data_IF_896098825972
#
_entry.id   IF_896098825972
#
_cell.length_a   1.000
_cell.length_b   1.000
_cell.length_c   1.000
_cell.angle_alpha   90.00
_cell.angle_beta   90.00
_cell.angle_gamma   90.00
#
_symmetry.space_group_name_H-M   'P 1'
#
loop_
_entity.id
_entity.type
_entity.pdbx_description
1 polymer ?
#
# COMPACT_ATOMS: atom_id res chain seq x y z
N UNK A 1 32.54 -65.58 27.20
CA UNK A 1 32.29 -66.19 27.75
C UNK A 1 33.29 -66.22 28.92
N UNK A 2 32.61 -66.12 30.16
CA UNK A 2 33.27 -66.43 31.50
C UNK A 2 33.18 -68.10 31.64
N UNK A 3 34.26 -68.53 31.76
CA UNK A 3 34.44 -70.23 31.81
C UNK A 3 34.18 -70.53 33.20
N UNK A 4 34.34 -69.75 33.94
CA UNK A 4 33.76 -70.67 35.84
C UNK A 4 32.11 -70.25 35.78
N UNK A 5 31.69 -69.26 35.03
CA UNK A 5 30.40 -68.82 35.55
C UNK A 5 29.51 -68.54 34.57
N UNK A 6 29.88 -69.50 33.72
CA UNK A 6 29.26 -69.69 31.99
C UNK A 6 28.41 -67.82 31.44
N UNK A 7 28.36 -66.98 32.21
CA UNK A 7 28.50 -65.62 31.31
C UNK A 7 28.74 -65.14 30.62
N UNK A 8 28.07 -64.50 29.45
CA UNK A 8 28.30 -64.06 28.07
C UNK A 8 28.17 -62.93 28.31
N UNK A 9 29.42 -62.21 27.52
CA UNK A 9 28.81 -60.89 27.63
C UNK A 9 29.17 -60.10 26.03
N UNK A 10 28.62 -59.40 25.37
CA UNK A 10 29.48 -58.22 24.16
C UNK A 10 30.45 -57.69 24.86
N UNK A 11 31.37 -57.32 23.50
CA UNK A 11 32.43 -57.43 23.86
C UNK A 11 32.35 -55.53 23.60
N UNK A 12 31.41 -54.92 22.59
CA UNK A 12 31.09 -53.78 22.16
C UNK A 12 29.54 -53.41 22.23
N UNK A 13 29.63 -52.04 22.23
CA UNK A 13 27.64 -51.81 22.13
C UNK A 13 27.08 -52.34 20.91
N UNK A 14 25.81 -52.88 21.33
CA UNK A 14 25.55 -53.37 20.23
C UNK A 14 24.22 -52.36 19.32
N UNK A 15 24.95 -52.35 18.52
CA UNK A 15 24.05 -51.47 17.11
C UNK A 15 23.35 -52.02 16.38
N UNK A 16 21.86 -51.85 15.76
CA UNK A 16 21.35 -52.46 15.08
C UNK A 16 21.35 -52.42 13.22
N UNK A 17 22.04 -51.30 13.08
CA UNK A 17 21.91 -50.81 11.92
C UNK A 17 23.86 -51.81 11.65
N UNK A 18 24.41 -52.15 12.33
CA UNK A 18 25.24 -52.64 11.74
C UNK A 18 25.43 -54.59 11.95
N UNK A 19 24.53 -55.06 12.79
CA UNK A 19 24.05 -55.80 13.52
C UNK A 19 22.60 -56.46 14.44
N UNK A 20 21.58 -56.97 13.15
CA UNK A 20 20.22 -56.80 13.95
C UNK A 20 20.09 -57.94 14.97
N UNK A 21 21.14 -59.23 15.19
CA UNK A 21 21.06 -60.39 15.89
C UNK A 21 22.65 -60.85 15.72
N UNK A 22 22.77 -61.84 17.05
CA UNK A 22 24.17 -62.49 17.39
C UNK A 22 23.84 -63.81 17.54
N UNK A 23 24.07 -64.58 16.92
CA UNK A 23 23.72 -66.33 17.39
C UNK A 23 25.37 -66.45 17.49
N UNK A 24 25.40 -67.27 18.91
CA UNK A 24 26.56 -68.61 19.34
C UNK A 24 25.86 -69.44 19.95
N UNK A 25 27.12 -70.03 20.51
CA UNK A 25 26.66 -71.92 20.57
C UNK A 25 27.38 -72.14 21.97
N UNK A 26 26.67 -72.62 22.98
CA UNK A 26 27.13 -72.98 23.95
C UNK A 26 27.90 -74.62 24.56
N UNK A 27 29.04 -74.80 24.66
CA UNK A 27 28.68 -76.12 25.56
C UNK A 27 29.07 -75.84 26.90
N UNK A 28 29.05 -77.18 27.40
CA UNK A 28 29.55 -77.25 28.98
C UNK A 28 30.82 -78.33 28.79
N UNK A 29 32.00 -78.42 29.81
CA UNK A 29 33.01 -79.57 29.66
C UNK A 29 32.94 -80.13 31.24
N UNK A 30 32.84 -81.00 31.56
CA UNK A 30 33.20 -81.56 32.93
C UNK A 30 34.73 -81.55 33.32
N UNK A 31 35.06 -81.86 34.87
CA UNK A 31 36.84 -81.97 34.97
C UNK A 31 36.95 -83.29 34.80
N UNK A 32 36.50 -83.77 34.23
CA UNK A 32 36.95 -85.44 33.42
C UNK A 32 37.11 -85.24 31.99
N UNK A 33 36.93 -84.06 31.67
CA UNK A 33 36.44 -83.42 29.81
C UNK A 33 35.96 -84.10 29.11
N UNK A 34 34.54 -84.36 29.69
CA UNK A 34 33.27 -84.83 29.03
C UNK A 34 32.49 -83.24 28.39
N UNK A 35 32.40 -83.20 27.41
CA UNK A 35 31.59 -82.32 26.47
C UNK A 35 29.96 -82.14 26.81
N UNK A 36 29.28 -81.14 26.93
CA UNK A 36 27.63 -81.52 26.63
C UNK A 36 27.55 -81.63 25.86
N UNK A 37 26.38 -82.08 25.08
CA UNK A 37 25.31 -81.29 23.41
C UNK A 37 25.63 -79.58 23.88
N UNK A 38 25.73 -79.12 22.06
CA UNK A 38 25.63 -78.00 21.92
C UNK A 38 24.40 -77.48 21.96
N UNK A 39 24.73 -75.79 22.72
CA UNK A 39 23.38 -75.04 23.10
C UNK A 39 23.44 -73.60 21.84
N UNK A 40 22.59 -73.95 20.77
CA UNK A 40 22.31 -72.70 20.40
C UNK A 40 21.47 -71.57 21.22
N UNK A 41 22.05 -70.09 20.53
CA UNK A 41 21.42 -68.90 21.41
C UNK A 41 21.30 -67.99 20.49
N UNK A 42 20.17 -67.28 20.55
CA UNK A 42 20.20 -65.94 19.44
C UNK A 42 19.43 -64.94 20.36
N UNK A 43 20.22 -63.77 20.32
CA UNK A 43 20.53 -62.79 20.81
C UNK A 43 19.78 -61.60 19.84
N UNK A 44 18.73 -60.97 19.79
CA UNK A 44 18.45 -59.94 18.83
C UNK A 44 18.46 -58.57 19.42
N UNK A 45 18.91 -58.08 19.03
CA UNK A 45 19.06 -56.33 19.06
C UNK A 45 18.05 -55.48 18.84
N UNK A 46 17.38 -54.66 19.95
CA UNK A 46 16.19 -53.95 19.71
C UNK A 46 16.75 -52.82 19.18
N UNK A 47 15.55 -52.44 17.64
CA UNK A 47 16.00 -51.08 17.12
C UNK A 47 15.72 -49.91 17.81
N UNK A 48 16.31 -49.04 17.83
CA UNK A 48 15.94 -47.67 18.59
C UNK A 48 16.24 -46.16 17.70
N UNK A 49 15.45 -45.46 17.35
CA UNK A 49 15.89 -44.40 16.67
C UNK A 49 16.51 -43.74 16.78
N UNK A 50 17.84 -43.23 16.23
CA UNK A 50 18.67 -42.15 16.61
C UNK A 50 18.94 -41.39 15.68
N UNK A 51 18.21 -41.62 14.20
CA UNK A 51 18.12 -40.70 13.29
C UNK A 51 17.43 -39.37 13.40
N UNK A 52 17.47 -37.88 13.74
CA UNK A 52 16.95 -36.71 12.87
C UNK A 52 15.86 -36.68 11.91
N UNK A 53 14.95 -36.10 12.28
CA UNK A 53 14.16 -36.13 10.76
C UNK A 53 15.00 -34.77 10.07
N UNK A 54 14.91 -34.76 8.60
CA UNK A 54 15.53 -33.97 7.82
C UNK A 54 14.44 -33.08 6.67
N UNK A 55 14.35 -31.81 7.29
CA UNK A 55 13.69 -30.95 6.42
C UNK A 55 14.00 -31.26 5.40
N UNK A 56 12.57 -31.26 4.53
CA UNK A 56 12.65 -31.35 3.01
C UNK A 56 11.84 -30.40 1.66
N UNK A 57 11.21 -29.26 2.90
CA UNK A 57 10.88 -28.49 1.99
C UNK A 57 11.96 -27.34 1.66
N UNK A 58 11.51 -26.23 0.68
CA UNK A 58 12.48 -25.10 -0.02
C UNK A 58 12.82 -24.41 0.83
N UNK A 59 14.02 -24.04 1.06
CA UNK A 59 13.94 -22.60 1.84
C UNK A 59 14.30 -21.56 0.92
N UNK A 60 13.24 -20.79 0.81
CA UNK A 60 13.63 -19.88 -0.65
C UNK A 60 12.89 -18.88 0.35
N UNK A 61 13.28 -17.52 -0.23
CA UNK A 61 12.37 -16.10 0.20
C UNK A 61 11.05 -16.37 0.08
N UNK A 62 10.31 -15.77 0.72
CA UNK A 62 8.79 -15.77 0.85
C UNK A 62 8.50 -14.25 0.46
N UNK A 63 7.64 -13.76 -0.15
CA UNK A 63 7.57 -12.59 -0.86
C UNK A 63 5.60 -12.69 -0.90
N UNK A 64 5.14 -11.30 0.19
CA UNK A 64 3.74 -11.63 0.37
C UNK A 64 3.42 -10.02 0.31
N UNK A 65 2.22 -9.94 -0.19
CA UNK A 65 1.89 -8.46 -0.30
C UNK A 65 1.52 -7.79 0.94
N UNK A 66 1.97 -6.44 1.23
CA UNK A 66 1.15 -5.99 2.60
C UNK A 66 -0.65 -5.92 2.19
N UNK A 67 -1.07 -5.26 3.37
CA UNK A 67 -2.74 -5.29 3.65
C UNK A 67 -3.04 -6.99 3.01
N UNK A 68 -2.16 -8.00 2.37
CA UNK A 68 -2.97 -9.16 2.23
C UNK A 68 -3.76 -9.76 3.27
N UNK A 69 -3.92 -9.63 4.49
CA UNK A 69 -5.23 -10.32 5.35
C UNK A 69 -4.33 -10.68 6.38
N UNK A 70 -4.75 -10.83 7.88
CA UNK A 70 -3.97 -11.64 8.88
C UNK A 70 -4.57 -13.21 8.78
N UNK A 71 -3.97 -13.41 9.51
CA UNK A 71 -3.77 -15.09 9.86
C UNK A 71 -3.64 -16.15 8.82
N UNK A 72 -2.83 -15.85 7.94
CA UNK A 72 -2.50 -16.34 6.29
C UNK A 72 -1.53 -17.20 6.74
N UNK A 73 -1.45 -18.46 5.84
CA UNK A 73 -0.60 -19.80 5.90
C UNK A 73 0.26 -19.19 4.99
N UNK A 74 2.24 -18.48 5.34
CA UNK A 74 2.68 -18.17 4.91
C UNK A 74 4.18 -19.17 3.90
N UNK A 75 3.99 -20.38 4.97
CA UNK A 75 5.16 -21.55 4.81
C UNK A 75 4.51 -22.48 5.75
N UNK A 76 4.27 -23.83 4.28
CA UNK A 76 4.33 -24.90 5.22
C UNK A 76 5.87 -26.02 5.01
N UNK A 77 6.47 -26.20 6.43
CA UNK A 77 7.67 -27.36 6.68
C UNK A 77 7.01 -28.84 6.41
N UNK A 78 7.47 -29.56 5.66
CA UNK A 78 7.46 -30.88 5.50
C UNK A 78 9.43 -31.18 5.30
N UNK A 79 8.96 -32.53 6.49
CA UNK A 79 10.31 -33.35 6.72
C UNK A 79 10.29 -35.04 6.22
N UNK A 80 11.37 -35.53 6.23
CA UNK A 80 11.70 -36.87 5.94
C UNK A 80 12.06 -37.90 7.18
N UNK A 81 11.63 -38.39 7.72
CA UNK A 81 12.18 -39.10 8.81
C UNK A 81 12.00 -40.79 8.18
N UNK A 82 12.52 -41.16 7.29
CA UNK A 82 12.08 -43.08 6.74
C UNK A 82 13.94 -43.43 6.98
N UNK A 83 14.46 -42.82 7.61
CA UNK A 83 16.24 -43.59 7.59
C UNK A 83 16.13 -44.35 8.45
N UNK A 84 15.80 -44.33 9.57
CA UNK A 84 15.47 -45.10 10.72
C UNK A 84 14.00 -45.66 11.29
N UNK A 85 13.47 -45.61 12.21
CA UNK A 85 12.30 -45.93 12.81
C UNK A 85 11.43 -44.70 12.95
N UNK A 86 10.50 -44.46 11.56
CA UNK A 86 9.36 -43.56 11.51
C UNK A 86 8.18 -43.61 12.63
N UNK A 87 8.11 -42.45 13.29
CA UNK A 87 6.85 -42.75 14.61
C UNK A 87 5.99 -41.69 14.21
N UNK A 88 6.45 -40.41 13.56
CA UNK A 88 5.31 -39.49 13.05
C UNK A 88 6.61 -38.34 13.50
N UNK A 89 6.93 -36.91 13.07
CA UNK A 89 7.43 -35.84 12.94
C UNK A 89 6.42 -34.46 13.49
N UNK A 90 6.75 -33.93 14.34
CA UNK A 90 6.14 -32.76 14.96
C UNK A 90 7.33 -31.55 14.59
N UNK A 91 6.48 -30.11 14.44
CA UNK A 91 7.80 -29.54 14.17
C UNK A 91 7.39 -28.16 14.98
N UNK A 92 8.51 -27.09 14.86
CA UNK A 92 8.38 -26.21 15.88
C UNK A 92 9.56 -25.02 15.37
N UNK A 93 8.80 -23.70 16.10
CA UNK A 93 9.80 -22.80 15.40
C UNK A 93 10.61 -22.54 16.51
N UNK A 94 11.76 -21.67 16.08
CA UNK A 94 13.12 -21.55 17.38
C UNK A 94 12.42 -20.70 17.61
N UNK A 95 12.65 -20.32 18.80
CA UNK A 95 12.25 -19.58 20.08
C UNK A 95 13.70 -18.40 20.10
N UNK A 96 15.26 -19.14 20.26
CA UNK A 96 16.37 -18.11 20.69
C UNK A 96 17.29 -19.00 20.63
N UNK A 97 18.69 -19.11 19.19
CA UNK A 97 19.51 -19.61 19.06
C UNK A 97 20.73 -18.88 19.57
N UNK A 98 20.83 -19.27 21.14
CA UNK A 98 21.97 -18.65 21.92
C UNK A 98 23.42 -18.56 21.14
N UNK A 99 24.31 -17.73 20.81
CA UNK A 99 25.39 -17.26 20.23
C UNK A 99 25.57 -16.92 18.59
N UNK A 100 24.20 -17.21 18.01
CA UNK A 100 24.52 -16.37 16.83
C UNK A 100 23.54 -15.23 16.46
N UNK A 101 24.12 -14.01 17.15
CA UNK A 101 23.32 -12.58 16.45
C UNK A 101 21.64 -12.79 16.04
N UNK A 102 20.80 -13.22 17.01
CA UNK A 102 19.52 -12.66 17.43
C UNK A 102 18.36 -13.17 16.52
N UNK A 103 18.48 -14.66 15.74
CA UNK A 103 17.80 -15.79 15.12
C UNK A 103 16.40 -16.12 16.16
N UNK A 104 15.83 -15.06 16.60
CA UNK A 104 14.36 -15.77 16.94
C UNK A 104 13.65 -15.62 15.80
N UNK A 105 12.97 -16.45 16.12
CA UNK A 105 11.54 -16.70 15.20
C UNK A 105 10.72 -15.34 15.08
N UNK A 106 9.85 -14.52 15.14
CA UNK A 106 9.14 -13.16 14.93
C UNK A 106 8.17 -13.74 15.85
N UNK A 107 7.10 -13.17 16.92
CA UNK A 107 6.28 -13.19 17.83
C UNK A 107 5.43 -13.09 17.15
N UNK A 108 5.29 -12.43 15.60
CA UNK A 108 3.91 -12.50 14.64
C UNK A 108 3.69 -13.92 14.24
N UNK A 109 4.61 -14.89 14.27
CA UNK A 109 4.74 -15.85 13.71
C UNK A 109 4.01 -17.32 14.58
N UNK A 110 3.46 -18.26 14.14
CA UNK A 110 3.28 -19.52 14.74
C UNK A 110 3.10 -20.61 14.00
N UNK A 111 3.51 -21.63 14.29
CA UNK A 111 3.89 -23.28 14.07
C UNK A 111 2.58 -24.09 14.10
N UNK A 112 1.87 -24.78 13.38
CA UNK A 112 0.98 -25.73 13.67
C UNK A 112 2.04 -27.06 13.73
N UNK A 113 2.50 -27.83 14.90
CA UNK A 113 3.28 -28.53 15.09
C UNK A 113 3.06 -29.96 14.36
N UNK A 114 1.53 -30.38 13.75
CA UNK A 114 1.31 -31.57 13.01
C UNK A 114 1.60 -31.16 11.74
N UNK A 115 1.26 -30.21 11.33
CA UNK A 115 0.58 -29.94 9.88
C UNK A 115 1.74 -29.17 9.22
N UNK A 116 3.44 -28.74 9.86
CA UNK A 116 3.92 -27.43 9.65
C UNK A 116 3.96 -26.18 8.80
N UNK A 117 2.94 -25.79 9.42
CA UNK A 117 2.02 -24.68 8.72
C UNK A 117 2.53 -23.72 9.34
N UNK A 118 3.04 -22.61 8.92
CA UNK A 118 3.10 -21.18 9.54
C UNK A 118 2.97 -20.39 9.34
N UNK A 119 1.87 -19.58 10.28
CA UNK A 119 1.07 -18.67 9.92
C UNK A 119 1.14 -17.31 10.63
N UNK A 120 1.31 -16.42 9.63
CA UNK A 120 1.45 -14.37 10.23
C UNK A 120 0.49 -14.44 10.92
N UNK A 121 0.24 -14.02 11.85
CA UNK A 121 -0.88 -13.35 12.81
C UNK A 121 -1.56 -12.54 12.45
N UNK A 122 -0.88 -11.07 12.48
CA UNK A 122 -1.67 -10.12 12.04
C UNK A 122 -1.28 -9.79 10.31
N UNK A 123 -2.24 -8.52 10.00
CA UNK A 123 -1.98 -7.92 9.12
C UNK A 123 -0.62 -8.02 8.40
N UNK A 124 0.40 -8.42 7.63
CA UNK A 124 1.00 -7.68 6.66
C UNK A 124 1.41 -5.94 6.80
N UNK A 125 1.92 -5.22 7.25
CA UNK A 125 1.79 -3.35 6.88
C UNK A 125 3.74 -2.83 6.74
N UNK A 126 4.07 -2.81 5.28
CA UNK A 126 5.23 -2.28 5.22
C UNK A 126 6.29 -1.50 6.08
N UNK A 127 5.12 0.04 6.50
CA UNK A 127 5.79 0.70 7.29
C UNK A 127 5.96 0.06 8.66
N UNK A 128 5.31 -0.66 9.17
CA UNK A 128 5.32 -1.17 10.57
C UNK A 128 6.58 -2.31 10.24
N UNK A 129 6.45 -3.07 9.81
CA UNK A 129 7.54 -4.18 9.59
C UNK A 129 8.07 -4.68 8.08
N UNK A 130 8.58 -4.28 7.27
CA UNK A 130 9.08 -4.90 5.96
C UNK A 130 9.70 -6.05 5.62
N UNK A 131 9.90 -7.23 6.67
CA UNK A 131 10.55 -8.39 7.05
C UNK A 131 9.89 -8.84 8.03
N UNK A 132 9.86 -10.85 8.00
CA UNK A 132 9.69 -11.16 9.39
C UNK A 132 10.83 -12.68 8.91
N UNK A 133 11.41 -12.78 10.19
CA UNK A 133 12.17 -13.98 10.52
C UNK A 133 12.14 -15.06 11.03
N UNK A 134 12.05 -16.51 10.78
CA UNK A 134 11.55 -17.54 11.28
C UNK A 134 12.62 -18.48 11.50
N UNK A 135 12.62 -19.72 12.03
CA UNK A 135 13.66 -20.71 11.76
C UNK A 135 12.62 -21.74 11.99
N UNK A 136 12.40 -22.50 11.14
CA UNK A 136 11.80 -24.55 11.70
C UNK A 136 12.97 -25.49 12.01
N UNK A 137 12.18 -26.17 13.09
CA UNK A 137 12.96 -27.63 13.62
C UNK A 137 11.92 -28.48 13.41
N UNK A 138 11.98 -29.51 12.82
CA UNK A 138 11.38 -31.27 13.14
C UNK A 138 11.95 -31.96 14.27
N UNK A 139 11.13 -32.79 14.24
CA UNK A 139 11.73 -33.64 16.04
C UNK A 139 10.62 -34.83 15.75
N UNK A 140 11.51 -35.86 15.94
CA UNK A 140 10.72 -37.34 15.90
C UNK A 140 10.49 -37.39 16.94
N UNK A 141 8.80 -38.72 16.96
CA UNK A 141 8.96 -39.02 18.60
C UNK A 141 9.69 -39.74 19.56
N UNK A 142 11.25 -40.16 18.88
CA UNK A 142 12.44 -40.38 19.90
C UNK A 142 12.54 -38.88 20.74
N UNK A 143 12.46 -38.30 20.18
CA UNK A 143 13.03 -37.27 20.76
C UNK A 143 14.60 -36.21 19.73
N UNK A 144 14.75 -37.19 18.88
CA UNK A 144 15.93 -36.27 18.12
C UNK A 144 15.53 -35.04 17.18
N UNK A 145 15.84 -34.50 16.71
CA UNK A 145 16.02 -32.98 16.71
C UNK A 145 17.11 -32.59 15.51
N UNK A 146 16.49 -32.87 14.21
CA UNK A 146 17.00 -32.27 12.72
C UNK A 146 17.17 -30.91 12.54
N UNK A 147 18.17 -30.71 11.74
CA UNK A 147 18.76 -29.27 11.54
C UNK A 147 17.74 -28.21 11.44
N UNK A 148 17.63 -27.26 11.81
CA UNK A 148 17.47 -25.75 11.76
C UNK A 148 17.30 -25.52 10.61
N UNK A 149 16.18 -24.97 9.67
CA UNK A 149 15.78 -24.30 8.19
C UNK A 149 15.25 -22.75 8.68
N UNK A 150 16.78 -21.94 8.17
CA UNK A 150 15.86 -20.35 8.61
C UNK A 150 15.50 -19.60 7.61
N UNK A 151 14.28 -19.35 7.19
CA UNK A 151 13.61 -18.50 6.18
C UNK A 151 13.38 -17.05 6.66
N UNK A 152 12.96 -15.78 5.49
CA UNK A 152 12.46 -14.91 5.81
C UNK A 152 11.09 -14.84 5.18
N UNK A 153 10.66 -13.81 5.10
CA UNK A 153 9.33 -13.33 4.56
C UNK A 153 10.01 -11.59 4.02
N UNK A 154 10.05 -11.44 3.20
CA UNK A 154 9.61 -9.82 2.09
C UNK A 154 8.46 -9.52 2.61
N UNK A 155 7.79 -8.39 2.77
CA UNK A 155 6.70 -7.85 2.48
C UNK A 155 6.79 -6.75 1.45
N UNK A 156 6.02 -6.91 0.29
CA UNK A 156 5.88 -5.93 -0.49
C UNK A 156 5.13 -4.37 -0.54
N UNK A 157 5.65 -3.09 -0.58
CA UNK A 157 4.99 -2.00 -0.30
C UNK A 157 4.38 -1.88 -1.24
N UNK A 158 2.99 -1.64 -1.18
CA UNK A 158 2.14 -1.29 -1.70
C UNK A 158 1.92 0.30 -1.65
N UNK A 159 1.53 1.16 -2.54
CA UNK A 159 1.14 1.99 -2.45
C UNK A 159 -0.63 2.42 -2.17
N UNK A 160 -0.42 2.97 -0.64
CA UNK A 160 -1.42 3.02 -0.01
C UNK A 160 -1.99 5.00 0.37
N UNK A 161 -0.71 5.66 0.16
CA UNK A 161 -0.99 7.02 0.70
C UNK A 161 -1.66 8.08 -0.68
N UNK A 162 -2.66 8.98 -0.73
CA UNK A 162 -2.88 9.44 -1.21
C UNK A 162 -1.91 10.66 -1.86
N UNK A 163 -2.10 11.02 -3.19
CA UNK A 163 -1.17 12.44 -3.07
C UNK A 163 -1.85 14.14 -2.25
N UNK A 164 -1.02 15.01 -1.76
CA UNK A 164 -1.64 15.96 -1.40
C UNK A 164 -1.65 17.01 -2.13
N UNK A 165 -2.95 17.99 -2.48
CA UNK A 165 -2.79 19.25 -3.10
C UNK A 165 -1.77 20.05 -2.46
N UNK A 166 -1.02 20.59 -3.22
CA UNK A 166 -0.28 21.86 -2.35
C UNK A 166 -0.44 23.49 -3.06
N UNK A 167 -0.82 23.10 -4.50
CA UNK A 167 -1.49 24.34 -4.87
C UNK A 167 -2.84 25.49 -4.10
N UNK A 168 -2.62 26.74 -4.05
CA UNK A 168 -3.93 27.61 -3.34
C UNK A 168 -4.91 27.37 -3.77
N UNK A 169 -5.79 28.06 -2.63
CA UNK A 169 -7.29 27.23 -3.02
C UNK A 169 -8.28 28.58 -3.85
N UNK A 170 -7.17 29.39 -4.03
CA UNK A 170 -7.79 30.89 -4.97
C UNK A 170 -6.71 30.76 -6.38
N UNK A 171 -7.40 30.47 -7.53
CA UNK A 171 -7.45 31.68 -8.98
C UNK A 171 -6.52 32.90 -9.22
N UNK A 172 -5.81 33.02 -9.72
CA UNK A 172 -5.70 34.54 -10.21
C UNK A 172 -6.73 35.14 -10.48
N UNK A 173 -7.22 36.10 -10.16
CA UNK A 173 -8.78 36.88 -11.24
C UNK A 173 -8.07 37.40 -12.46
N UNK A 174 -9.24 37.07 -13.62
CA UNK A 174 -9.21 37.29 -14.73
C UNK A 174 -9.66 38.45 -15.25
N UNK A 175 -9.41 39.49 -16.18
CA UNK A 175 -10.45 40.54 -16.53
C UNK A 175 -11.18 39.68 -17.49
N UNK A 176 -12.34 40.09 -17.23
CA UNK A 176 -13.82 39.55 -18.44
C UNK A 176 -13.00 40.47 -20.01
N UNK A 177 -13.78 39.53 -21.37
CA UNK A 177 -13.33 40.08 -22.14
C UNK A 177 -12.01 39.64 -22.66
N UNK A 178 -11.27 39.09 -21.38
CA UNK A 178 -9.66 38.48 -21.91
C UNK A 178 -9.49 37.33 -23.09
N UNK A 179 -10.80 36.74 -23.50
CA UNK A 179 -10.46 35.90 -24.26
C UNK A 179 -10.81 34.36 -24.13
N UNK A 180 -11.44 33.43 -24.53
CA UNK A 180 -11.78 31.81 -24.39
C UNK A 180 -10.43 31.37 -24.40
N UNK A 181 -10.10 30.20 -24.02
CA UNK A 181 -9.36 29.05 -23.72
C UNK A 181 -7.88 29.63 -23.09
N UNK A 182 -7.97 30.34 -22.16
CA UNK A 182 -6.74 30.78 -21.19
C UNK A 182 -7.02 29.54 -20.04
N UNK A 183 -5.27 29.38 -19.28
CA UNK A 183 -5.41 29.07 -17.96
C UNK A 183 -5.36 29.91 -17.21
N UNK A 184 -6.33 29.42 -16.03
CA UNK A 184 -6.82 30.38 -15.03
C UNK A 184 -6.12 29.65 -13.73
N UNK A 185 -5.74 28.31 -13.56
CA UNK A 185 -5.22 28.14 -12.44
C UNK A 185 -4.50 26.73 -13.35
N UNK A 186 -3.08 26.45 -12.13
CA UNK A 186 -2.57 25.25 -11.73
C UNK A 186 -2.32 24.41 -10.90
N UNK A 187 -2.85 23.64 -11.05
CA UNK A 187 -2.85 22.40 -9.48
C UNK A 187 -1.57 22.26 -9.72
N UNK A 188 -1.02 22.04 -8.39
CA UNK A 188 -0.07 20.77 -7.54
C UNK A 188 -0.39 20.15 -6.83
N UNK A 189 0.44 18.94 -6.95
CA UNK A 189 0.26 18.11 -6.03
C UNK A 189 2.02 17.80 -4.94
N UNK A 190 1.64 16.80 -4.40
CA UNK A 190 2.90 15.76 -3.65
C UNK A 190 1.86 14.61 -3.30
N UNK A 191 3.41 13.58 -3.74
CA UNK A 191 3.13 12.21 -3.31
C UNK A 191 3.84 11.51 -2.96
N UNK A 192 4.66 12.05 -1.41
CA UNK A 192 6.11 11.43 -1.40
C UNK A 192 5.69 10.70 0.06
N UNK A 193 4.88 10.30 0.26
CA UNK A 193 4.83 9.96 1.58
C UNK A 193 4.72 8.65 1.96
N UNK A 194 5.00 7.76 0.21
CA UNK A 194 4.89 6.07 0.48
C UNK A 194 5.61 6.04 -0.65
N UNK A 195 5.46 4.73 -1.88
CA UNK A 195 6.23 4.95 -2.70
C UNK A 195 5.03 5.84 -4.06
N UNK A 196 5.60 6.91 -4.38
CA UNK A 196 5.15 7.49 -5.64
C UNK A 196 5.44 6.90 -7.30
N UNK A 197 4.42 6.82 -7.81
CA UNK A 197 4.89 6.09 -9.24
C UNK A 197 4.72 7.48 -10.21
N UNK A 198 3.85 8.70 -9.54
CA UNK A 198 3.19 9.81 -10.24
C UNK A 198 1.68 9.88 -10.04
N UNK A 199 0.72 11.14 -10.20
CA UNK A 199 -0.34 11.16 -10.68
C UNK A 199 -1.00 11.99 -11.29
N UNK A 200 -1.98 12.07 -11.82
CA UNK A 200 -2.75 12.95 -12.31
C UNK A 200 -4.04 13.29 -11.88
N UNK A 201 -4.81 14.56 -12.49
CA UNK A 201 -5.40 15.64 -12.46
C UNK A 201 -6.71 15.17 -13.03
N UNK A 202 -7.66 15.66 -11.96
CA UNK A 202 -9.21 15.76 -11.93
C UNK A 202 -10.16 16.62 -11.88
N UNK A 203 -10.90 17.38 -12.46
CA UNK A 203 -11.73 18.40 -11.61
C UNK A 203 -13.30 17.49 -10.82
N UNK A 204 -13.42 17.54 -9.99
CA UNK A 204 -14.64 17.10 -9.24
C UNK A 204 -15.36 17.21 -10.01
N UNK A 205 -16.80 16.04 -9.48
CA UNK A 205 -18.34 16.68 -9.83
C UNK A 205 -18.64 18.12 -9.17
N UNK A 206 -19.60 18.54 -9.91
CA UNK A 206 -20.13 20.01 -9.53
C UNK A 206 -18.99 21.19 -9.96
N UNK A 207 -17.89 20.81 -10.41
CA UNK A 207 -17.26 22.47 -11.05
C UNK A 207 -18.40 22.71 -12.31
N UNK A 208 -17.56 23.97 -12.09
CA UNK A 208 -18.68 24.92 -13.25
C UNK A 208 -18.15 24.02 -14.68
N UNK A 209 -18.96 23.79 -15.63
CA UNK A 209 -18.64 23.22 -16.96
C UNK A 209 -18.09 24.49 -17.74
N UNK A 210 -17.91 25.34 -17.54
CA UNK A 210 -16.74 26.46 -18.35
C UNK A 210 -15.58 26.06 -18.05
N UNK A 211 -15.07 25.21 -17.64
CA UNK A 211 -13.44 24.67 -16.85
C UNK A 211 -13.31 23.31 -17.54
N UNK A 212 -12.38 23.08 -17.85
CA UNK A 212 -11.54 22.12 -17.78
C UNK A 212 -10.33 21.69 -17.45
N UNK A 213 -9.64 20.60 -16.89
CA UNK A 213 -8.20 20.22 -16.73
C UNK A 213 -7.50 19.47 -17.18
N UNK A 214 -6.29 19.98 -17.68
CA UNK A 214 -5.33 18.53 -18.21
C UNK A 214 -5.06 17.63 -17.39
N UNK A 215 -5.05 16.73 -17.35
CA UNK A 215 -4.74 15.82 -15.94
C UNK A 215 -3.33 15.39 -15.88
N UNK A 216 -2.37 15.84 -17.07
CA UNK A 216 -1.03 15.66 -16.96
C UNK A 216 -0.19 16.71 -16.48
N UNK A 217 -0.42 18.16 -16.54
CA UNK A 217 0.03 19.36 -16.06
C UNK A 217 -0.41 20.37 -15.56
N UNK A 218 -1.86 19.69 -14.74
CA UNK A 218 -2.79 20.44 -13.54
C UNK A 218 -3.43 21.64 -14.72
N UNK A 219 -3.24 21.99 -16.03
CA UNK A 219 -3.33 23.15 -16.15
C UNK A 219 -5.16 23.20 -16.03
N UNK A 220 -5.40 24.34 -15.86
CA UNK A 220 -7.13 24.84 -15.85
C UNK A 220 -7.27 25.62 -16.35
N UNK A 221 -8.09 25.30 -17.46
CA UNK A 221 -8.28 26.06 -18.26
C UNK A 221 -9.82 26.65 -18.31
N UNK A 222 -10.28 27.77 -18.54
CA UNK A 222 -11.58 29.01 -19.05
C UNK A 222 -11.85 28.70 -20.25
N UNK A 223 -12.75 27.59 -20.91
CA UNK A 223 -13.25 27.29 -22.11
C UNK A 223 -14.16 28.65 -23.39
N UNK A 224 -14.88 29.38 -22.14
CA UNK A 224 -15.67 30.34 -22.84
C UNK A 224 -14.96 32.17 -22.41
N UNK A 225 -14.82 33.10 -23.18
CA UNK A 225 -14.61 34.41 -22.83
C UNK A 225 -15.03 34.47 -21.75
N UNK A 226 -14.49 35.10 -20.48
CA UNK A 226 -15.40 35.24 -19.25
C UNK A 226 -16.32 36.79 -19.39
N UNK A 227 -17.58 37.36 -18.82
CA UNK A 227 -18.19 38.01 -18.70
C UNK A 227 -18.98 38.03 -17.57
N UNK A 228 -18.37 39.57 -17.18
CA UNK A 228 -18.48 39.30 -15.42
C UNK A 228 -19.85 39.70 -15.36
N UNK A 229 -20.77 39.96 -16.32
CA UNK A 229 -22.37 40.27 -15.71
C UNK A 229 -23.28 38.97 -16.15
N UNK A 230 -22.40 37.94 -16.87
CA UNK A 230 -23.24 37.05 -16.95
C UNK A 230 -22.80 36.12 -15.61
N UNK A 231 -21.37 35.70 -15.60
CA UNK A 231 -20.69 35.26 -14.18
C UNK A 231 -19.39 36.05 -13.27
N UNK A 232 -19.75 36.46 -12.42
CA UNK A 232 -19.09 37.33 -11.59
C UNK A 232 -17.88 35.98 -11.05
N UNK A 233 -18.00 34.96 -10.76
CA UNK A 233 -17.01 33.89 -10.28
C UNK A 233 -17.11 32.49 -10.73
N UNK A 234 -16.26 32.18 -10.86
CA UNK A 234 -16.60 30.78 -11.38
C UNK A 234 -15.88 29.47 -10.26
N UNK A 235 -16.26 28.40 -10.26
CA UNK A 235 -15.62 27.53 -8.96
C UNK A 235 -15.34 26.33 -9.46
N UNK A 236 -14.42 25.46 -8.89
CA UNK A 236 -14.65 24.51 -9.00
C UNK A 236 -13.56 23.58 -7.99
N UNK A 237 -13.04 22.29 -7.99
CA UNK A 237 -12.94 21.35 -6.79
C UNK A 237 -11.73 20.53 -7.77
N UNK A 238 -10.60 20.65 -7.30
CA UNK A 238 -9.56 19.79 -7.86
C UNK A 238 -9.24 18.49 -7.17
N UNK A 239 -9.22 17.13 -7.44
CA UNK A 239 -8.70 16.18 -7.19
C UNK A 239 -7.16 15.69 -7.54
N UNK A 240 -6.35 14.85 -6.88
CA UNK A 240 -5.19 14.13 -7.72
C UNK A 240 -5.45 12.75 -7.32
N UNK A 241 -4.86 11.99 -8.19
CA UNK A 241 -5.28 10.36 -8.59
C UNK A 241 -3.62 9.75 -8.26
N UNK A 242 -2.97 9.16 -7.60
CA UNK A 242 -1.91 8.28 -7.85
C UNK A 242 -1.91 6.96 -9.04
N UNK A 243 -1.03 6.46 -9.41
CA UNK A 243 -1.37 5.09 -10.12
C UNK A 243 -1.63 4.44 -9.51
N UNK A 244 -1.76 3.70 -8.40
CA UNK A 244 -1.91 2.64 -7.60
C UNK A 244 -3.53 3.06 -7.04
N UNK A 245 -4.33 4.48 -7.49
CA UNK A 245 -5.89 4.75 -7.36
C UNK A 245 -5.69 5.46 -5.70
N UNK A 246 -5.27 6.27 -5.19
CA UNK A 246 -5.62 6.63 -4.12
C UNK A 246 -5.93 7.97 -4.99
N UNK A 247 -6.63 8.49 -4.30
CA UNK A 247 -7.33 10.44 -4.33
C UNK A 247 -7.54 10.99 -3.21
N UNK A 248 -6.85 11.96 -3.41
CA UNK A 248 -6.79 13.54 -2.38
C UNK A 248 -7.85 13.56 -2.32
N UNK A 249 -8.10 14.09 -0.91
CA UNK A 249 -8.95 15.51 -0.60
C UNK A 249 -9.35 16.08 -2.23
N UNK A 250 -10.82 16.46 -2.36
CA UNK A 250 -10.66 17.32 -2.69
C UNK A 250 -10.86 19.11 -2.64
N UNK A 251 -9.90 19.91 -3.31
CA UNK A 251 -9.96 21.03 -2.63
C UNK A 251 -10.45 21.82 -3.94
N UNK A 252 -11.41 22.66 -2.90
CA UNK A 252 -12.30 23.72 -3.77
C UNK A 252 -11.35 24.98 -3.77
N UNK A 253 -11.76 25.61 -5.29
CA UNK A 253 -10.68 26.57 -5.59
C UNK A 253 -11.93 27.76 -6.39
N UNK A 254 -11.40 28.91 -5.77
CA UNK A 254 -12.33 29.94 -7.10
C UNK A 254 -11.57 30.84 -7.65
N UNK A 255 -12.12 31.01 -9.14
CA UNK A 255 -11.49 32.36 -9.78
C UNK A 255 -12.72 33.44 -10.17
N UNK A 256 -12.26 34.63 -9.64
CA UNK A 256 -12.99 35.73 -9.71
C UNK A 256 -12.81 36.51 -11.06
N UNK A 257 -13.98 36.90 -12.00
CA UNK A 257 -13.66 37.61 -13.02
C UNK A 257 -13.91 39.37 -12.47
N UNK A 258 -13.13 40.06 -13.30
CA UNK A 258 -12.87 41.23 -12.77
C UNK A 258 -13.68 42.08 -13.71
N UNK A 259 -14.80 43.21 -13.42
CA UNK A 259 -15.29 43.82 -14.26
C UNK A 259 -14.58 44.73 -14.94
N UNK A 260 -14.75 45.46 -16.06
CA UNK A 260 -14.69 45.99 -16.71
C UNK A 260 -15.88 47.20 -17.31
N UNK A 261 -15.34 48.66 -17.60
CA UNK A 261 -16.57 49.16 -18.02
C UNK A 261 -16.45 48.59 -19.71
N UNK A 262 -17.91 48.23 -20.05
CA UNK A 262 -18.01 47.69 -21.26
C UNK A 262 -19.20 48.15 -21.72
N UNK A 263 -20.34 48.67 -21.05
CA UNK A 263 -21.69 48.77 -21.18
C UNK A 263 -21.82 49.87 -21.62
N UNK A 264 -22.08 50.53 -22.45
CA UNK A 264 -22.43 51.85 -22.82
C UNK A 264 -23.92 52.86 -22.14
N UNK A 265 -23.52 53.87 -21.39
CA UNK A 265 -24.72 54.45 -21.01
C UNK A 265 -25.95 54.73 -21.91
N UNK A 266 -26.92 54.61 -20.91
CA UNK A 266 -28.21 54.84 -21.53
C UNK A 266 -29.02 55.83 -21.08
N UNK A 267 -29.54 56.55 -22.33
CA UNK A 267 -30.17 57.53 -21.99
C UNK A 267 -31.67 57.50 -21.83
N UNK A 268 -31.73 58.44 -20.03
CA UNK A 268 -33.18 58.23 -19.07
C UNK A 268 -34.20 59.21 -19.42
N UNK A 269 -33.81 60.54 -19.88
CA UNK A 269 -34.74 61.69 -19.94
C UNK A 269 -35.46 61.91 -20.75
N UNK A 270 -36.04 62.29 -21.24
CA UNK A 270 -37.74 62.59 -22.08
C UNK A 270 -37.15 62.49 -23.24
N UNK A 271 -38.11 61.90 -24.39
CA UNK A 271 -37.68 62.38 -25.71
C UNK A 271 -38.67 63.41 -26.16
N UNK A 272 -38.91 64.04 -25.37
CA UNK A 272 -39.19 65.65 -25.66
C UNK A 272 -38.99 66.45 -24.68
N UNK A 273 -38.57 67.45 -25.06
CA UNK A 273 -38.11 68.90 -24.61
C UNK A 273 -39.72 69.74 -24.52
N UNK A 274 -39.17 70.74 -23.85
CA UNK A 274 -39.81 71.86 -23.31
C UNK A 274 -40.42 72.36 -24.10
N UNK A 275 -41.82 73.01 -24.63
CA UNK A 275 -42.13 73.78 -25.42
C UNK A 275 -41.44 75.31 -25.02
N UNK A 276 -41.19 76.18 -25.68
CA UNK A 276 -40.93 77.96 -25.75
C UNK A 276 -41.74 78.72 -26.27
N UNK A 277 -41.50 80.13 -26.09
CA UNK A 277 -42.42 80.89 -26.32
C UNK A 277 -41.68 81.53 -27.75
N UNK A 278 -41.76 81.60 -28.77
CA UNK A 278 -41.04 82.61 -30.16
C UNK A 278 -40.99 83.80 -29.08
N UNK A 279 -39.70 84.47 -29.11
CA UNK A 279 -39.02 85.84 -28.87
C UNK A 279 -38.70 85.68 -27.40
N UNK A 280 -38.34 84.65 -26.88
CA UNK A 280 -38.42 84.36 -25.14
C UNK A 280 -36.28 84.67 -24.99
N UNK A 281 -36.24 84.58 -26.36
CA UNK A 281 -34.88 85.01 -25.98
C UNK A 281 -33.44 83.59 -26.28
N UNK A 282 -32.07 84.13 -26.49
CA UNK A 282 -31.14 83.15 -26.38
C UNK A 282 -30.43 82.68 -25.20
N UNK A 283 -30.28 81.59 -24.82
CA UNK A 283 -29.50 80.94 -23.62
C UNK A 283 -30.30 80.55 -23.01
N UNK A 284 -31.60 80.11 -23.26
CA UNK A 284 -32.46 78.93 -22.59
C UNK A 284 -32.11 77.73 -22.45
N UNK A 285 -32.48 76.41 -20.78
CA UNK A 285 -31.95 75.49 -20.99
C UNK A 285 -33.28 75.17 -21.71
N UNK A 286 -33.46 74.48 -22.86
CA UNK A 286 -34.65 73.71 -22.87
C UNK A 286 -34.83 72.26 -22.80
N UNK A 287 -33.95 71.79 -22.88
CA UNK A 287 -34.01 70.47 -22.59
C UNK A 287 -32.50 69.92 -21.71
N UNK A 288 -32.87 68.75 -20.28
CA UNK A 288 -31.90 68.49 -19.79
C UNK A 288 -31.41 66.53 -20.25
N UNK A 289 -30.55 66.57 -20.37
CA UNK A 289 -29.90 64.49 -20.90
C UNK A 289 -29.52 64.40 -19.15
N UNK A 290 -30.27 63.22 -19.10
CA UNK A 290 -29.98 62.07 -17.80
C UNK A 290 -29.47 61.05 -18.65
N UNK A 291 -28.77 60.50 -18.25
CA UNK A 291 -28.13 58.68 -18.58
C UNK A 291 -28.04 57.78 -17.22
N UNK A 292 -28.28 56.82 -17.46
CA UNK A 292 -27.92 55.95 -16.62
C UNK A 292 -26.97 55.09 -16.70
N UNK A 293 -26.00 54.35 -16.18
CA UNK A 293 -24.67 53.49 -16.53
C UNK A 293 -24.68 52.86 -15.46
N UNK A 294 -25.62 52.45 -14.64
CA UNK A 294 -26.00 51.09 -13.97
C UNK A 294 -25.73 50.14 -14.11
N UNK A 295 -25.85 49.74 -15.84
CA UNK A 295 -25.33 48.02 -15.95
C UNK A 295 -24.19 47.26 -16.16
N UNK A 296 -23.01 48.46 -15.70
CA UNK A 296 -21.53 47.84 -15.52
C UNK A 296 -21.49 48.39 -14.11
N UNK A 297 -20.95 47.67 -13.20
CA UNK A 297 -20.92 48.42 -11.83
C UNK A 297 -19.46 49.28 -11.43
N UNK A 298 -18.38 49.05 -12.37
CA UNK A 298 -17.26 49.82 -11.68
C UNK A 298 -17.18 51.23 -12.68
N UNK A 299 -18.41 51.79 -13.04
CA UNK A 299 -18.68 53.05 -13.32
C UNK A 299 -18.20 54.40 -12.26
N UNK A 300 -17.20 54.92 -12.37
CA UNK A 300 -16.22 56.12 -12.04
C UNK A 300 -15.92 57.22 -13.03
N UNK A 301 -16.45 56.57 -14.46
CA UNK A 301 -16.38 57.75 -15.25
C UNK A 301 -16.91 58.39 -15.39
N UNK A 302 -17.38 59.84 -15.06
CA UNK A 302 -18.36 60.73 -15.70
C UNK A 302 -18.96 61.06 -17.30
N UNK A 303 -20.39 60.52 -17.51
CA UNK A 303 -20.80 60.75 -18.09
C UNK A 303 -20.86 61.75 -18.89
N UNK A 304 -20.24 61.80 -20.02
CA UNK A 304 -20.37 63.48 -20.91
C UNK A 304 -21.49 63.02 -22.16
N UNK A 305 -22.30 64.17 -22.07
CA UNK A 305 -22.88 64.52 -23.43
C UNK A 305 -22.66 65.33 -24.61
N UNK A 306 -23.17 65.01 -25.67
CA UNK A 306 -22.88 65.38 -27.03
C UNK A 306 -24.13 65.55 -27.59
N UNK A 307 -24.18 66.65 -28.75
CA UNK A 307 -25.02 66.35 -29.78
C UNK A 307 -24.68 65.79 -30.89
N UNK A 308 -25.65 64.51 -31.57
CA UNK A 308 -25.03 64.04 -32.71
C UNK A 308 -24.81 65.08 -34.29
N UNK A 309 -24.09 64.99 -34.99
CA UNK A 309 -23.23 65.42 -35.97
C UNK A 309 -25.22 65.96 -37.23
N UNK A 310 -25.34 67.19 -36.89
CA UNK A 310 -26.61 67.43 -38.03
C UNK A 310 -28.12 67.27 -37.26
N UNK A 311 -28.17 67.66 -35.81
CA UNK A 311 -29.11 67.87 -35.08
C UNK A 311 -29.47 69.41 -35.09
#
# INVERSE_FOLDING_TARGET
IDSATGEVTLVESPDFEAQDSYNFTVIATDAAGNVSDSQSVSLDVNNLDEQAPSITSDAATIIIDENSGAGQVVYTATADDSLDISNGVTFSLVESYGHMNNVSSDSALSINAETGEVTLADNPDYEAQGSYFFAVVATDAAGNIGNMQSMMIEVNNLDEVAPAITSAATAIAVDENSGAGQVVYTATAEDSADTSDGFTFSLADGSDAALTIDSATGEVTLATDPDHETQSQYSFSVIATDSAGNTSDAQSVTLDINDLDDAAPAITSSTTAVAIDENSGAGQVVYTATADDSADDVSDTPITYSLEEGS
#
